data_IF_884628437345
#
_entry.id   IF_884628437345
#
_cell.length_a   1.000
_cell.length_b   1.000
_cell.length_c   1.000
_cell.angle_alpha   90.00
_cell.angle_beta   90.00
_cell.angle_gamma   90.00
#
_symmetry.space_group_name_H-M   'P 1'
#
loop_
_entity.id
_entity.type
_entity.pdbx_description
1 polymer ?
#
# COMPACT_ATOMS: atom_id res chain seq x y z
N UNK A 1 -25.13 1.32 3.19
CA UNK A 1 -24.32 0.80 2.41
C UNK A 1 -23.10 1.09 2.15
N UNK A 2 -22.48 1.96 1.74
CA UNK A 2 -21.20 2.40 1.49
C UNK A 2 -19.97 1.98 2.57
N UNK A 3 -20.45 2.31 3.82
CA UNK A 3 -19.82 1.66 4.56
C UNK A 3 -19.28 0.10 4.96
N UNK A 4 -20.69 -0.35 4.25
CA UNK A 4 -20.25 -2.03 4.54
C UNK A 4 -19.65 -2.04 3.84
N UNK A 5 -19.48 -1.99 2.41
CA UNK A 5 -18.51 -2.20 1.68
C UNK A 5 -16.96 -1.60 1.29
N UNK A 6 -16.83 -0.38 2.84
CA UNK A 6 -15.38 -0.24 2.64
C UNK A 6 -14.88 -1.20 3.97
N UNK A 7 -15.40 -1.92 4.57
CA UNK A 7 -15.21 -2.30 5.65
C UNK A 7 -14.55 -4.16 5.08
N UNK A 8 -15.99 -4.37 4.30
CA UNK A 8 -15.52 -6.17 3.27
C UNK A 8 -14.44 -5.50 2.38
N UNK A 9 -13.96 -4.33 1.75
CA UNK A 9 -12.36 -4.11 1.42
C UNK A 9 -11.19 -3.92 2.22
N UNK A 10 -11.67 -3.30 3.41
CA UNK A 10 -10.62 -3.63 4.45
C UNK A 10 -10.89 -5.00 4.90
N UNK A 11 -11.49 -5.81 5.22
CA UNK A 11 -11.30 -7.05 5.23
C UNK A 11 -10.09 -8.00 4.12
N UNK A 12 -10.72 -7.91 3.13
CA UNK A 12 -9.92 -8.71 1.75
C UNK A 12 -9.04 -8.07 1.83
N UNK A 13 -8.54 -7.05 1.35
CA UNK A 13 -7.27 -6.16 1.38
C UNK A 13 -6.31 -6.49 2.90
N UNK A 14 -7.06 -7.20 3.64
CA UNK A 14 -6.40 -7.46 5.04
C UNK A 14 -5.80 -8.71 5.10
N UNK A 15 -6.43 -9.74 4.79
CA UNK A 15 -6.01 -11.00 4.61
C UNK A 15 -4.76 -11.03 2.91
N UNK A 16 -5.39 -10.51 1.86
CA UNK A 16 -4.04 -10.44 1.09
C UNK A 16 -2.64 -9.34 1.34
N UNK A 17 -3.10 -8.16 2.32
CA UNK A 17 -1.58 -7.96 2.39
C UNK A 17 -0.92 -8.52 3.59
N UNK A 18 -1.87 -9.44 3.91
CA UNK A 18 -0.83 -10.44 5.31
C UNK A 18 -0.13 -11.33 4.60
N UNK A 19 -0.81 -12.26 3.25
CA UNK A 19 -0.67 -13.66 2.86
C UNK A 19 0.76 -12.72 1.68
N UNK A 20 0.67 -11.45 0.77
CA UNK A 20 0.99 -10.35 0.35
C UNK A 20 2.68 -10.31 0.57
N UNK A 21 2.02 -9.53 1.51
CA UNK A 21 3.07 -8.81 2.79
C UNK A 21 3.40 -6.99 1.67
N UNK A 22 2.09 -6.89 1.09
CA UNK A 22 2.85 -5.61 0.00
C UNK A 22 1.61 -4.24 0.36
N UNK A 23 1.41 -4.53 2.00
CA UNK A 23 0.91 -3.04 2.21
C UNK A 23 -0.62 -2.87 1.97
N UNK A 24 -1.42 -4.25 1.18
CA UNK A 24 -3.06 -3.46 0.62
C UNK A 24 -3.15 -2.43 -0.34
N UNK A 25 -2.24 -1.60 -0.41
CA UNK A 25 -2.49 -0.37 -1.19
C UNK A 25 -2.99 -0.93 -2.86
N UNK A 26 -1.83 -1.90 -3.22
CA UNK A 26 -2.38 -2.02 -4.44
C UNK A 26 -3.36 -2.71 -5.19
N UNK A 27 -4.23 -3.13 -4.11
CA UNK A 27 -5.60 -3.53 -4.17
C UNK A 27 -6.32 -2.38 -3.48
N UNK A 28 -6.22 -1.86 -2.30
CA UNK A 28 -7.67 -0.60 -2.36
C UNK A 28 -7.55 0.85 -2.85
N UNK A 29 -6.19 0.92 -3.48
CA UNK A 29 -6.53 2.06 -4.36
C UNK A 29 -7.30 1.71 -5.51
N UNK A 30 -6.74 0.73 -6.67
CA UNK A 30 -8.00 0.78 -7.54
C UNK A 30 -9.72 0.05 -7.13
N UNK A 31 -9.26 -0.37 -6.00
CA UNK A 31 -10.75 -0.82 -5.75
C UNK A 31 -11.76 0.90 -5.12
N UNK A 32 -10.85 1.59 -4.12
CA UNK A 32 -11.48 2.64 -4.01
C UNK A 32 -11.51 3.84 -5.18
N UNK A 33 -11.23 3.66 -6.65
CA UNK A 33 -11.50 4.17 -7.89
C UNK A 33 -12.42 3.68 -8.52
N UNK A 34 -12.57 2.58 -8.58
CA UNK A 34 -13.08 1.84 -10.01
C UNK A 34 -14.77 1.58 -8.94
N UNK A 35 -14.77 1.14 -7.94
CA UNK A 35 -15.35 1.01 -7.44
C UNK A 35 -16.73 1.84 -6.37
N UNK A 36 -15.64 2.84 -5.83
CA UNK A 36 -16.29 3.49 -4.88
C UNK A 36 -16.15 5.41 -5.11
N UNK A 37 -15.59 5.06 -6.65
CA UNK A 37 -15.11 6.55 -7.87
C UNK A 37 -14.56 7.49 -7.05
N UNK A 38 -13.87 7.29 -6.03
CA UNK A 38 -12.47 8.04 -5.83
C UNK A 38 -11.57 8.80 -6.74
N UNK A 39 -11.52 10.08 -6.47
CA UNK A 39 -9.95 10.38 -7.74
C UNK A 39 -8.86 10.17 -7.03
N UNK A 40 -7.64 9.89 -7.80
CA UNK A 40 -6.34 9.23 -7.43
C UNK A 40 -5.97 9.92 -6.34
N UNK A 41 -6.14 11.22 -5.89
CA UNK A 41 -5.60 11.81 -4.68
C UNK A 41 -6.15 11.26 -3.78
N UNK A 42 -7.44 11.34 -3.44
CA UNK A 42 -8.02 10.76 -2.15
C UNK A 42 -8.26 9.20 -1.87
N UNK A 43 -8.03 8.60 -2.97
CA UNK A 43 -7.81 6.81 -3.21
C UNK A 43 -6.33 6.74 -2.22
N UNK A 44 -5.52 7.49 -2.79
CA UNK A 44 -3.87 7.36 -2.16
C UNK A 44 -4.16 8.12 -0.68
N UNK A 45 -4.52 9.29 -0.51
CA UNK A 45 -4.45 9.52 0.72
C UNK A 45 -5.52 9.04 1.91
N UNK A 46 -6.62 8.33 1.20
CA UNK A 46 -7.44 7.43 2.43
C UNK A 46 -6.60 6.16 2.37
N UNK A 47 -5.89 5.68 1.98
CA UNK A 47 -5.14 4.14 1.44
C UNK A 47 -4.17 4.64 2.80
N UNK A 48 -2.97 5.95 2.67
CA UNK A 48 -2.25 6.23 3.10
C UNK A 48 -2.58 6.08 4.62
N UNK A 49 -3.41 6.97 4.75
CA UNK A 49 -4.33 7.32 6.47
C UNK A 49 -4.55 5.97 6.94
N UNK A 50 -4.89 5.06 6.48
CA UNK A 50 -5.46 3.78 6.34
C UNK A 50 -4.09 2.71 6.87
N UNK A 51 -3.17 2.81 5.92
CA UNK A 51 -2.38 1.96 6.39
C UNK A 51 -1.24 2.52 7.64
N UNK A 52 -1.34 3.61 8.06
CA UNK A 52 -0.33 4.30 9.51
C UNK A 52 -0.71 2.78 10.55
N UNK A 53 0.28 3.09 11.44
CA UNK A 53 -0.06 2.19 12.63
C UNK A 53 -1.73 2.18 13.22
N UNK A 54 -2.41 1.31 13.28
CA UNK A 54 -2.19 -0.27 13.92
C UNK A 54 -1.96 -1.37 12.99
N UNK A 55 -2.56 -0.94 11.44
CA UNK A 55 -2.64 -1.89 10.32
C UNK A 55 -1.66 -2.89 10.66
N UNK A 56 -0.46 -2.01 9.65
CA UNK A 56 0.57 -3.20 9.81
C UNK A 56 0.93 -4.44 10.85
N UNK A 57 0.30 -3.72 12.40
CA UNK A 57 1.25 -4.48 13.39
C UNK A 57 1.02 -5.68 13.91
N UNK A 58 -0.65 -6.04 13.57
CA UNK A 58 -0.59 -7.89 13.52
C UNK A 58 -0.29 -8.71 13.05
N UNK A 59 0.03 -8.28 11.69
CA UNK A 59 1.01 -9.38 10.44
C UNK A 59 2.58 -8.58 10.97
N UNK A 60 3.08 -7.91 10.94
CA UNK A 60 4.52 -7.94 11.58
C UNK A 60 4.51 -8.57 12.75
N UNK A 61 3.85 -8.70 13.56
CA UNK A 61 4.05 -9.24 14.88
C UNK A 61 3.37 -10.77 14.92
N UNK A 62 2.82 -11.00 13.43
CA UNK A 62 2.55 -12.63 13.50
C UNK A 62 4.27 -13.18 12.60
N UNK A 63 4.86 -12.81 11.88
CA UNK A 63 5.94 -13.19 11.22
C UNK A 63 6.97 -12.87 12.58
N UNK A 64 6.98 -11.59 13.54
CA UNK A 64 7.97 -11.42 14.43
C UNK A 64 7.99 -13.00 15.15
N UNK A 65 6.56 -13.49 15.56
CA UNK A 65 6.79 -15.11 16.33
C UNK A 65 7.17 -16.07 15.65
N UNK A 66 7.00 -15.80 14.62
CA UNK A 66 8.02 -16.86 13.38
C UNK A 66 9.16 -16.89 13.31
N UNK A 67 10.14 -15.78 13.50
CA UNK A 67 11.33 -15.70 13.42
C UNK A 67 11.85 -14.72 12.23
N UNK A 68 11.01 -14.39 11.51
CA UNK A 68 10.96 -14.17 10.35
C UNK A 68 10.80 -12.54 9.57
N UNK A 69 11.56 -11.85 10.91
CA UNK A 69 11.52 -10.23 10.92
C UNK A 69 12.73 -10.07 11.39
N UNK A 70 13.47 -9.26 10.90
CA UNK A 70 14.95 -8.79 10.88
C UNK A 70 14.92 -7.39 11.31
N UNK A 71 14.99 -7.23 12.58
CA UNK A 71 14.62 -5.90 12.99
C UNK A 71 15.67 -5.03 12.39
N UNK A 72 16.64 -5.15 12.71
CA UNK A 72 17.86 -3.90 12.08
C UNK A 72 17.51 -3.68 10.93
N UNK A 73 17.08 -4.20 9.42
CA UNK A 73 16.57 -4.14 8.32
C UNK A 73 15.21 -3.27 8.22
N UNK A 74 14.32 -3.83 9.56
CA UNK A 74 13.31 -3.16 9.36
C UNK A 74 13.37 -1.54 9.58
N UNK A 75 14.11 -1.11 10.76
CA UNK A 75 14.54 -0.17 11.44
C UNK A 75 15.00 1.07 10.67
N UNK A 76 16.32 0.15 9.49
CA UNK A 76 16.78 1.23 8.80
C UNK A 76 15.34 1.77 7.44
N UNK A 77 14.66 0.67 6.92
CA UNK A 77 13.61 1.16 6.10
C UNK A 77 12.47 2.14 6.71
N UNK A 78 12.06 1.55 7.91
CA UNK A 78 11.45 2.81 8.87
C UNK A 78 11.97 4.33 8.69
N UNK A 79 12.87 4.49 8.98
CA UNK A 79 13.82 5.58 9.24
C UNK A 79 14.00 6.54 7.66
N UNK A 80 13.90 5.58 6.88
CA UNK A 80 13.75 5.95 5.25
C UNK A 80 12.80 6.55 4.87
N UNK A 81 11.59 5.48 4.96
CA UNK A 81 10.07 5.72 4.73
C UNK A 81 9.60 6.55 5.56
N UNK A 82 9.95 7.28 6.77
CA UNK A 82 9.10 8.04 7.21
C UNK A 82 9.97 8.88 6.51
N UNK A 83 10.89 9.19 6.10
CA UNK A 83 11.66 10.86 4.95
C UNK A 83 11.17 10.60 3.82
N UNK A 84 11.20 9.95 3.08
CA UNK A 84 11.25 9.47 1.77
C UNK A 84 9.16 9.58 1.85
N UNK A 85 8.49 9.03 2.51
CA UNK A 85 7.40 9.25 2.43
C UNK A 85 6.60 10.82 2.70
N UNK A 86 7.35 11.39 3.38
CA UNK A 86 7.02 12.62 3.42
C UNK A 86 7.10 13.52 2.54
N UNK A 87 8.44 13.17 1.82
CA UNK A 87 8.88 14.13 0.64
C UNK A 87 8.27 13.38 -0.85
N UNK A 88 8.25 12.32 -0.79
CA UNK A 88 7.04 11.80 -1.81
C UNK A 88 5.52 12.69 -1.71
N UNK A 89 4.87 12.01 -0.97
CA UNK A 89 4.09 12.85 -0.51
C UNK A 89 3.89 14.49 -0.71
N UNK A 90 4.37 15.45 -0.66
CA UNK A 90 4.38 16.60 -1.15
C UNK A 90 4.62 16.54 -2.24
N UNK A 91 5.36 15.98 -2.99
CA UNK A 91 5.69 15.89 -4.01
C UNK A 91 4.42 15.58 -4.81
N UNK A 92 3.89 14.33 -4.44
CA UNK A 92 2.72 13.68 -5.33
C UNK A 92 1.37 14.57 -5.22
N UNK A 93 1.08 15.49 -4.14
CA UNK A 93 0.02 15.77 -4.22
C UNK A 93 -0.31 17.22 -5.09
N UNK A 94 1.08 17.81 -5.50
CA UNK A 94 1.42 18.73 -7.01
C UNK A 94 0.69 18.18 -8.36
N UNK A 95 0.83 17.05 -8.35
CA UNK A 95 0.89 16.50 -9.92
C UNK A 95 -0.75 15.91 -9.85
N UNK A 96 -1.27 16.14 -11.84
CA UNK A 96 -2.33 15.96 -11.85
C UNK A 96 -2.82 14.32 -11.58
N UNK A 97 -4.11 13.96 -11.53
CA UNK A 97 -4.91 12.63 -11.15
C UNK A 97 -4.13 11.91 -12.24
N UNK A 98 -4.51 12.22 -13.86
CA UNK A 98 -3.88 11.54 -14.84
C UNK A 98 -2.41 11.39 -14.28
N UNK A 99 -1.91 11.98 -14.13
CA UNK A 99 -0.23 11.96 -14.10
C UNK A 99 -0.12 10.68 -12.92
N UNK A 100 -0.49 11.12 -11.80
CA UNK A 100 -0.68 10.32 -10.86
C UNK A 100 -0.64 8.93 -10.82
N UNK A 101 -1.62 8.44 -11.44
CA UNK A 101 -2.50 7.60 -12.30
C UNK A 101 -1.43 6.31 -12.85
N UNK A 102 -0.78 7.22 -13.94
CA UNK A 102 0.12 6.78 -14.72
C UNK A 102 1.60 5.93 -14.24
N UNK A 103 1.67 7.07 -13.16
CA UNK A 103 2.96 6.76 -12.09
C UNK A 103 2.65 5.32 -11.51
N UNK A 104 1.42 5.46 -10.82
CA UNK A 104 1.08 3.95 -9.91
C UNK A 104 0.86 3.31 -10.97
N UNK A 105 0.73 3.11 -12.10
CA UNK A 105 0.20 1.91 -13.23
C UNK A 105 1.34 1.35 -13.63
N UNK A 106 2.23 2.15 -14.03
CA UNK A 106 3.43 1.86 -14.73
C UNK A 106 4.47 1.40 -13.58
N UNK A 107 4.69 1.74 -12.07
CA UNK A 107 5.29 0.83 -11.60
C UNK A 107 4.85 -0.13 -11.21
N UNK A 108 3.36 -0.66 -10.99
CA UNK A 108 2.91 -2.02 -10.77
C UNK A 108 3.07 -3.02 -12.17
N UNK A 109 3.03 -2.60 -12.73
CA UNK A 109 3.50 -2.93 -14.19
C UNK A 109 5.06 -3.80 -14.15
N UNK A 110 5.95 -2.56 -14.11
CA UNK A 110 7.40 -2.83 -13.66
C UNK A 110 7.90 -3.92 -13.12
N UNK A 111 7.05 -3.82 -11.26
CA UNK A 111 7.11 -4.77 -10.25
C UNK A 111 6.36 -6.15 -10.60
N UNK A 112 4.90 -6.37 -11.78
CA UNK A 112 5.02 -7.49 -11.76
C UNK A 112 5.38 -8.41 -12.89
N UNK A 113 6.03 -7.51 -13.79
CA UNK A 113 6.73 -8.41 -15.02
C UNK A 113 8.30 -8.48 -14.75
N UNK A 114 8.77 -8.06 -13.25
CA UNK A 114 10.04 -8.52 -12.25
C UNK A 114 9.76 -9.72 -11.78
N UNK A 115 8.58 -9.61 -11.49
CA UNK A 115 8.21 -10.87 -10.75
C UNK A 115 8.09 -11.88 -11.21
N UNK A 116 7.30 -11.87 -12.61
CA UNK A 116 7.12 -13.08 -13.61
C UNK A 116 8.31 -13.31 -14.38
N UNK A 117 9.40 -12.97 -14.39
CA UNK A 117 10.61 -12.90 -14.93
C UNK A 117 12.12 -12.88 -14.14
N UNK A 118 11.92 -12.66 -13.29
CA UNK A 118 13.41 -12.50 -12.19
C UNK A 118 12.97 -14.19 -11.06
N UNK A 119 14.30 -14.72 -12.00
CA UNK A 119 14.45 -15.85 -11.54
C UNK A 119 14.60 -15.86 -9.62
N UNK A 120 13.26 -16.51 -8.90
CA UNK A 120 14.05 -16.88 -7.45
C UNK A 120 15.51 -16.55 -6.81
#
# INVERSE_FOLDING_TARGET
MKSAGYTLLGIVAGILSGVLGIGGGVIIVPALIFLFGMNQHQAQGTTLAMLVPPIGILAAYTYYRQGYVQILPAVFLAAGFFVGGLLGAKFAVHLSNATLSRIFGIALLAIALKMIFSKP
#
